data_IF_005173057616
#
_entry.id   IF_005173057616
#
_cell.length_a   1.000
_cell.length_b   1.000
_cell.length_c   1.000
_cell.angle_alpha   90.00
_cell.angle_beta   90.00
_cell.angle_gamma   90.00
#
_symmetry.space_group_name_H-M   'P 1'
#
loop_
_entity.id
_entity.type
_entity.pdbx_description
1 polymer ?
#
# COMPACT_ATOMS: atom_id res chain seq x y z
N UNK A 1 44.43 39.63 28.27
CA UNK A 1 43.58 39.62 28.06
C UNK A 1 43.12 38.93 26.50
N UNK A 2 44.25 38.73 25.89
CA UNK A 2 44.14 37.77 24.51
C UNK A 2 43.22 36.54 24.76
N UNK A 3 43.48 35.65 25.72
CA UNK A 3 43.29 34.25 26.12
C UNK A 3 41.87 34.32 26.16
N UNK A 4 40.87 35.23 26.84
CA UNK A 4 39.64 34.66 27.48
C UNK A 4 38.74 35.32 26.02
N UNK A 5 39.04 36.19 25.00
CA UNK A 5 38.05 35.99 24.00
C UNK A 5 38.33 34.90 23.35
N UNK A 6 39.81 34.07 22.42
CA UNK A 6 39.49 32.72 22.02
C UNK A 6 38.89 31.53 23.13
N UNK A 7 38.81 31.91 24.65
CA UNK A 7 37.82 30.83 25.29
C UNK A 7 36.25 31.13 25.01
N UNK A 8 36.07 32.43 24.89
CA UNK A 8 34.41 32.44 24.74
C UNK A 8 34.50 32.32 23.11
N UNK A 9 35.26 32.96 22.31
CA UNK A 9 34.66 31.75 21.32
C UNK A 9 34.30 30.64 20.69
N UNK A 10 35.46 29.60 21.52
CA UNK A 10 35.32 28.73 21.04
C UNK A 10 33.98 28.04 22.07
N UNK A 11 33.94 28.70 23.41
CA UNK A 11 32.44 28.32 23.99
C UNK A 11 30.89 28.28 23.23
N UNK A 12 31.16 29.44 22.56
CA UNK A 12 29.71 30.07 21.64
C UNK A 12 29.98 29.42 20.56
N UNK A 13 30.58 28.59 19.91
CA UNK A 13 30.81 27.79 18.52
C UNK A 13 30.78 26.48 18.96
N UNK A 14 30.60 25.78 20.48
CA UNK A 14 29.95 24.73 20.90
C UNK A 14 28.78 25.04 21.22
N UNK A 15 27.97 25.93 21.63
CA UNK A 15 26.57 25.98 21.82
C UNK A 15 26.65 26.21 20.52
N UNK A 16 26.46 26.71 19.58
CA UNK A 16 25.94 26.92 18.14
C UNK A 16 25.65 25.75 17.70
N UNK A 17 27.23 24.58 17.56
CA UNK A 17 27.27 23.51 17.16
C UNK A 17 25.90 22.51 17.91
N UNK A 18 25.67 22.62 19.02
CA UNK A 18 24.73 21.90 19.58
C UNK A 18 23.30 22.35 19.42
N UNK A 19 23.04 23.59 19.39
CA UNK A 19 21.53 23.98 18.86
C UNK A 19 21.44 23.84 17.22
N UNK A 20 22.27 23.69 16.20
CA UNK A 20 22.18 23.28 15.09
C UNK A 20 22.01 21.99 15.27
N UNK A 21 22.77 20.82 15.58
CA UNK A 21 22.68 19.61 15.96
C UNK A 21 21.02 18.97 16.68
N UNK A 22 20.86 19.99 17.72
CA UNK A 22 19.08 19.95 17.87
C UNK A 22 17.91 20.10 17.18
N UNK A 23 18.41 20.94 16.10
CA UNK A 23 18.01 21.35 15.03
C UNK A 23 17.40 20.21 13.89
N UNK A 24 18.39 19.76 13.51
CA UNK A 24 18.48 18.89 12.76
C UNK A 24 17.84 17.17 12.87
N UNK A 25 18.22 16.90 14.60
CA UNK A 25 17.56 16.03 14.91
C UNK A 25 15.74 16.06 15.34
N UNK A 26 14.88 17.44 15.21
CA UNK A 26 13.94 17.63 15.20
C UNK A 26 13.13 17.17 13.73
N UNK A 27 14.02 17.35 12.51
CA UNK A 27 13.49 17.07 10.93
C UNK A 27 12.69 15.59 10.91
N UNK A 28 13.08 14.74 11.90
CA UNK A 28 12.34 13.47 11.72
C UNK A 28 10.78 13.18 12.66
N UNK A 29 9.91 14.22 12.14
CA UNK A 29 8.55 13.69 12.64
C UNK A 29 8.54 12.42 11.69
N UNK A 30 8.21 11.41 12.60
CA UNK A 30 7.10 10.27 12.13
C UNK A 30 6.21 9.82 12.95
N UNK A 31 4.84 10.25 11.78
CA UNK A 31 3.57 10.36 12.37
C UNK A 31 2.43 9.29 12.33
N UNK A 32 2.12 8.65 12.96
CA UNK A 32 1.85 7.14 12.55
C UNK A 32 0.91 7.53 11.84
N UNK A 33 0.44 6.77 10.97
CA UNK A 33 -0.68 6.72 10.20
C UNK A 33 -2.08 6.44 10.56
N UNK A 34 -2.15 5.65 11.42
CA UNK A 34 -3.46 5.36 12.21
C UNK A 34 -3.45 5.65 13.72
N UNK A 35 -2.97 7.27 13.44
CA UNK A 35 -3.19 8.06 15.11
C UNK A 35 -4.50 8.04 15.61
N UNK A 36 -5.00 8.29 16.31
CA UNK A 36 -6.61 8.41 17.03
C UNK A 36 -6.70 9.89 16.48
N UNK A 37 -6.07 10.93 16.54
CA UNK A 37 -5.98 12.36 16.59
C UNK A 37 -5.88 12.53 15.08
N UNK A 38 -6.19 11.95 13.80
CA UNK A 38 -6.05 12.12 12.70
C UNK A 38 -7.32 12.28 11.81
N UNK A 39 -8.45 11.72 12.78
CA UNK A 39 -9.34 11.48 12.03
C UNK A 39 -9.88 10.39 10.61
N UNK A 40 -8.53 9.65 10.64
CA UNK A 40 -8.59 8.96 9.52
C UNK A 40 -9.25 7.92 9.45
N UNK A 41 -9.66 6.95 10.11
CA UNK A 41 -10.38 6.27 10.54
C UNK A 41 -11.97 6.20 10.07
N UNK A 42 -12.45 7.46 10.63
CA UNK A 42 -13.91 8.04 10.02
C UNK A 42 -13.88 7.95 8.60
N UNK A 43 -12.72 8.52 7.97
CA UNK A 43 -12.49 9.35 6.65
C UNK A 43 -12.53 7.76 5.68
N UNK A 44 -11.53 6.58 6.26
CA UNK A 44 -12.16 5.86 5.52
C UNK A 44 -13.09 4.87 5.65
N UNK A 45 -13.98 4.75 6.68
CA UNK A 45 -15.44 4.42 7.04
C UNK A 45 -16.23 4.56 5.78
N UNK A 46 -16.15 6.16 5.20
CA UNK A 46 -16.80 6.58 4.41
C UNK A 46 -16.10 6.52 3.02
N UNK A 47 -15.43 5.59 2.57
CA UNK A 47 -14.78 5.30 1.78
C UNK A 47 -15.91 4.19 0.69
N UNK A 48 -16.03 4.10 -0.50
CA UNK A 48 -17.12 3.52 -1.57
C UNK A 48 -16.10 2.69 -2.73
N UNK A 49 -16.31 1.70 -3.10
CA UNK A 49 -15.36 1.23 -4.29
C UNK A 49 -16.05 0.64 -5.15
N UNK A 50 -15.65 0.77 -6.51
CA UNK A 50 -16.32 0.07 -7.48
C UNK A 50 -16.88 -0.89 -7.71
N UNK A 51 -17.60 -1.79 -8.27
CA UNK A 51 -18.32 -3.01 -8.70
C UNK A 51 -17.01 -3.53 -9.38
N UNK A 52 -16.60 -4.95 -8.83
CA UNK A 52 -15.73 -5.92 -9.31
C UNK A 52 -16.24 -6.35 -10.44
N UNK A 53 -15.18 -6.22 -11.87
CA UNK A 53 -15.53 -6.55 -12.81
C UNK A 53 -15.15 -8.50 -12.90
N UNK A 54 -14.30 -8.77 -12.31
CA UNK A 54 -13.29 -10.16 -12.13
C UNK A 54 -13.54 -11.02 -10.64
N UNK A 55 -13.15 -12.23 -10.57
CA UNK A 55 -13.25 -12.72 -9.40
C UNK A 55 -12.06 -11.97 -8.14
N UNK A 56 -11.04 -11.49 -9.32
CA UNK A 56 -9.14 -11.49 -8.31
C UNK A 56 -10.04 -9.90 -8.40
N UNK A 57 -10.24 -8.84 -8.98
CA UNK A 57 -10.53 -7.79 -8.81
C UNK A 57 -11.44 -7.74 -7.07
N UNK A 58 -12.23 -8.99 -7.33
CA UNK A 58 -13.24 -8.89 -6.26
C UNK A 58 -12.56 -9.68 -4.80
N UNK A 59 -11.68 -10.08 -4.96
CA UNK A 59 -10.75 -10.57 -3.98
C UNK A 59 -10.09 -9.77 -3.25
N UNK A 60 -9.52 -8.43 -4.54
CA UNK A 60 -8.81 -7.23 -3.55
C UNK A 60 -9.86 -6.06 -3.16
N UNK A 61 -11.04 -5.74 -3.97
CA UNK A 61 -12.38 -4.82 -3.17
C UNK A 61 -12.64 -5.33 -1.72
N UNK A 62 -12.70 -6.87 -1.53
CA UNK A 62 -13.09 -7.30 -0.37
C UNK A 62 -12.09 -6.91 0.53
N UNK A 63 -10.84 -7.07 0.57
CA UNK A 63 -9.66 -6.98 1.47
C UNK A 63 -9.83 -5.77 1.71
N UNK A 64 -10.19 -4.21 0.46
CA UNK A 64 -10.00 -3.11 0.81
C UNK A 64 -11.11 -2.56 1.45
N UNK A 65 -12.31 -2.93 1.72
CA UNK A 65 -13.79 -2.95 2.33
C UNK A 65 -13.38 -3.55 3.69
N UNK A 66 -12.94 -4.54 3.79
CA UNK A 66 -12.47 -4.93 5.02
C UNK A 66 -11.37 -4.26 6.31
N UNK A 67 -10.51 -3.87 4.95
CA UNK A 67 -9.30 -2.66 5.59
C UNK A 67 -10.50 -1.29 6.09
N UNK A 68 -10.73 -0.53 5.42
CA UNK A 68 -11.44 0.61 5.15
C UNK A 68 -12.69 0.68 6.32
N UNK A 69 -13.83 0.00 6.61
CA UNK A 69 -14.64 -0.14 7.02
C UNK A 69 -14.14 -1.24 8.52
N UNK A 70 -13.28 -1.56 9.04
CA UNK A 70 -13.24 -2.61 10.06
C UNK A 70 -14.18 -4.43 9.82
N UNK A 71 -14.87 -4.47 8.71
CA UNK A 71 -15.25 -5.06 8.51
C UNK A 71 -16.86 -5.14 8.61
N UNK A 72 -17.23 -3.72 8.52
CA UNK A 72 -18.81 -2.93 9.23
C UNK A 72 -19.50 -3.06 7.35
N UNK A 73 -19.10 -3.57 6.38
CA UNK A 73 -19.24 -2.95 4.76
C UNK A 73 -18.90 -1.72 4.37
N UNK A 74 -19.84 -1.25 3.04
CA UNK A 74 -19.38 -0.24 2.63
C UNK A 74 -20.44 0.90 2.84
N UNK A 75 -20.35 2.31 3.33
CA UNK A 75 -21.33 3.21 4.01
C UNK A 75 -22.42 3.31 2.48
N UNK A 76 -23.61 3.49 2.96
CA UNK A 76 -24.96 4.23 1.82
C UNK A 76 -24.52 4.68 1.37
N UNK A 77 -23.73 5.98 1.69
CA UNK A 77 -23.67 7.72 1.15
C UNK A 77 -21.61 7.53 1.35
N UNK A 78 -21.10 7.17 0.02
CA UNK A 78 -19.62 7.26 0.20
C UNK A 78 -19.42 8.56 0.26
N UNK A 79 -18.49 9.42 0.85
CA UNK A 79 -18.09 10.80 1.33
C UNK A 79 -16.80 10.92 -0.18
N UNK A 80 -15.90 9.40 0.31
CA UNK A 80 -14.93 9.29 -1.33
C UNK A 80 -15.31 7.87 -1.49
N UNK A 81 -14.71 8.08 -2.98
CA UNK A 81 -15.02 6.88 -3.77
C UNK A 81 -13.94 6.30 -4.66
N UNK A 82 -13.63 5.20 -4.73
CA UNK A 82 -12.52 4.53 -5.34
C UNK A 82 -12.83 3.45 -6.62
N UNK A 83 -12.47 4.60 -7.45
CA UNK A 83 -12.60 3.36 -9.05
C UNK A 83 -11.17 2.79 -8.81
N UNK A 84 -10.89 1.10 -9.52
CA UNK A 84 -10.45 0.18 -9.53
C UNK A 84 -10.72 -0.59 -10.23
N UNK A 85 -9.31 -0.87 -11.05
CA UNK A 85 -9.55 -2.49 -11.90
C UNK A 85 -7.88 -3.08 -11.76
N UNK A 86 -8.51 -4.02 -11.54
CA UNK A 86 -7.47 -5.31 -11.12
C UNK A 86 -7.37 -6.35 -12.85
N UNK A 87 -6.09 -6.31 -12.83
CA UNK A 87 -5.48 -7.64 -13.63
C UNK A 87 -4.57 -8.71 -12.71
N UNK A 88 -4.75 -9.63 -13.19
CA UNK A 88 -3.76 -11.23 -12.99
C UNK A 88 -3.33 -11.63 -14.41
N UNK A 89 -1.97 -11.73 -14.17
CA UNK A 89 -1.16 -12.44 -14.92
C UNK A 89 0.02 -13.83 -14.20
N UNK A 90 0.10 -14.87 -14.81
CA UNK A 90 0.38 -16.11 -14.93
C UNK A 90 1.50 -16.63 -15.69
N UNK A 91 2.79 -16.28 -14.98
CA UNK A 91 4.08 -16.29 -15.69
C UNK A 91 4.89 -17.53 -14.99
N UNK A 92 5.55 -18.75 -15.91
CA UNK A 92 6.28 -19.78 -15.77
C UNK A 92 7.52 -19.36 -15.62
N UNK A 93 8.25 -20.10 -14.33
CA UNK A 93 9.80 -19.49 -14.28
C UNK A 93 10.84 -20.96 -13.94
N UNK A 94 11.86 -21.04 -14.44
CA UNK A 94 12.43 -22.32 -14.56
C UNK A 94 11.26 -23.40 -15.08
N UNK A 95 12.08 -23.34 -16.45
CA UNK A 95 12.11 -24.86 -17.56
C UNK A 95 12.46 -25.94 -17.13
N UNK A 96 12.25 -26.92 -16.89
CA UNK A 96 13.21 -28.09 -16.76
C UNK A 96 13.73 -28.92 -18.07
N UNK A 97 15.12 -28.88 -17.46
CA UNK A 97 15.61 -29.70 -19.14
C UNK A 97 15.14 -31.05 -19.31
N UNK A 98 14.53 -32.03 -18.82
CA UNK A 98 14.02 -33.19 -19.05
C UNK A 98 12.52 -33.22 -19.72
N UNK A 99 11.90 -31.65 -19.17
CA UNK A 99 10.62 -31.36 -19.93
C UNK A 99 10.25 -30.76 -20.07
N UNK A 100 9.58 -29.88 -21.22
CA UNK A 100 8.66 -28.49 -21.80
C UNK A 100 7.99 -27.98 -20.40
N UNK A 101 8.36 -28.61 -19.64
CA UNK A 101 6.89 -27.91 -18.32
C UNK A 101 7.63 -27.17 -17.31
N UNK A 102 7.53 -26.08 -17.01
CA UNK A 102 7.79 -25.39 -15.79
C UNK A 102 7.25 -26.10 -14.47
N UNK A 103 8.12 -26.47 -13.85
CA UNK A 103 7.43 -26.55 -12.01
C UNK A 103 7.29 -25.81 -11.21
N UNK A 104 7.75 -24.30 -11.68
CA UNK A 104 7.76 -23.27 -10.92
C UNK A 104 6.99 -21.47 -11.78
N UNK A 105 6.45 -20.85 -11.00
CA UNK A 105 5.96 -19.63 -11.72
C UNK A 105 6.21 -18.85 -10.84
N UNK A 106 5.11 -17.76 -11.18
CA UNK A 106 5.06 -16.17 -10.52
C UNK A 106 3.38 -15.73 -10.56
N UNK A 107 2.62 -15.53 -10.11
CA UNK A 107 1.28 -14.70 -10.00
C UNK A 107 1.47 -13.47 -9.79
N UNK A 108 1.61 -12.83 -10.68
CA UNK A 108 1.77 -11.26 -10.80
C UNK A 108 -0.43 -10.56 -10.95
N UNK A 109 -0.46 -9.67 -9.71
CA UNK A 109 -1.09 -9.38 -9.44
C UNK A 109 -1.45 -7.33 -9.93
N UNK A 110 -1.87 -7.19 -10.16
CA UNK A 110 -1.80 -5.58 -10.50
C UNK A 110 -3.11 -4.82 -10.67
N UNK A 111 -3.34 -3.64 -9.70
CA UNK A 111 -4.12 -3.17 -9.31
C UNK A 111 -3.95 -1.50 -9.69
N UNK A 112 -4.69 -0.51 -10.84
CA UNK A 112 -5.03 0.97 -11.23
C UNK A 112 -6.16 1.44 -10.04
N UNK A 113 -5.67 2.36 -9.47
CA UNK A 113 -6.79 2.95 -8.48
C UNK A 113 -6.50 4.60 -8.82
N UNK A 114 -8.13 5.27 -8.23
CA UNK A 114 -7.66 6.32 -8.33
C UNK A 114 -9.55 6.85 -7.53
N UNK A 115 -8.46 7.48 -6.71
CA UNK A 115 -9.33 8.13 -5.16
C UNK A 115 -10.07 9.49 -5.55
N UNK A 116 -11.87 9.87 -5.59
CA UNK A 116 -12.10 11.22 -5.60
C UNK A 116 -12.44 11.42 -4.42
N UNK A 117 -13.35 12.71 -4.28
CA UNK A 117 -14.60 13.37 -3.70
C UNK A 117 -15.28 12.80 -4.27
N UNK A 118 -16.50 12.77 -3.50
CA UNK A 118 -17.77 12.53 -4.11
C UNK A 118 -18.35 13.81 -4.73
N UNK A 119 -18.61 14.94 -3.48
CA UNK A 119 -19.11 16.08 -3.66
C UNK A 119 -18.59 16.58 -4.84
N UNK A 120 -17.78 16.87 -5.41
CA UNK A 120 -17.13 17.21 -6.83
C UNK A 120 -16.23 17.13 -7.71
N UNK A 121 -16.17 15.81 -7.28
CA UNK A 121 -15.41 14.41 -8.46
C UNK A 121 -13.96 14.55 -8.27
N UNK A 122 -13.48 15.93 -7.48
CA UNK A 122 -11.81 16.35 -7.42
C UNK A 122 -11.38 14.87 -6.97
N UNK A 123 -10.02 14.45 -8.43
CA UNK A 123 -9.22 13.61 -7.75
C UNK A 123 -8.40 13.65 -6.54
N UNK A 124 -7.99 13.18 -5.94
CA UNK A 124 -7.12 13.10 -4.76
C UNK A 124 -6.01 12.42 -4.78
N UNK A 125 -6.29 11.41 -4.88
CA UNK A 125 -5.00 10.00 -5.33
C UNK A 125 -5.06 9.50 -6.74
N UNK A 126 -4.26 9.14 -7.62
CA UNK A 126 -4.31 7.87 -8.78
C UNK A 126 -3.21 7.48 -8.51
N UNK A 127 -3.19 6.35 -9.21
CA UNK A 127 -1.97 5.24 -8.46
C UNK A 127 -1.96 3.55 -9.34
N UNK A 128 -0.77 3.15 -9.53
CA UNK A 128 -0.68 1.64 -9.99
C UNK A 128 0.04 0.88 -8.66
N UNK A 129 -0.27 0.02 -8.36
CA UNK A 129 0.60 -1.07 -7.62
C UNK A 129 0.52 -2.52 -7.44
N UNK A 130 1.26 -3.56 -7.82
CA UNK A 130 1.57 -4.59 -8.12
C UNK A 130 2.17 -5.61 -7.54
N UNK A 131 1.82 -6.59 -7.04
CA UNK A 131 2.53 -7.69 -5.96
C UNK A 131 2.55 -9.14 -6.57
N UNK A 132 3.85 -9.49 -6.83
CA UNK A 132 4.10 -11.34 -7.14
C UNK A 132 4.20 -11.78 -6.26
N UNK A 133 3.29 -13.16 -6.29
CA UNK A 133 3.54 -14.03 -5.34
C UNK A 133 4.02 -15.69 -6.02
N UNK A 134 4.95 -16.34 -5.56
CA UNK A 134 5.94 -17.51 -6.40
C UNK A 134 4.91 -18.59 -5.87
N UNK A 135 4.57 -19.02 -6.82
CA UNK A 135 4.03 -20.41 -6.93
C UNK A 135 4.63 -21.72 -7.73
N UNK A 136 4.49 -23.47 -7.07
CA UNK A 136 5.06 -24.27 -7.51
C UNK A 136 3.78 -24.95 -8.69
N UNK A 137 4.07 -25.47 -9.35
CA UNK A 137 3.21 -26.67 -10.33
C UNK A 137 3.27 -27.78 -9.82
N UNK A 138 2.21 -28.31 -9.73
CA UNK A 138 2.28 -29.91 -9.69
C UNK A 138 1.95 -30.42 -10.97
N UNK A 139 2.09 -31.44 -11.35
CA UNK A 139 1.50 -32.44 -12.24
C UNK A 139 0.35 -32.63 -12.43
N UNK A 140 -0.54 -33.09 -11.34
CA UNK A 140 -1.76 -32.93 -11.74
C UNK A 140 -2.48 -31.50 -12.07
N UNK A 141 -3.13 -31.86 -12.77
CA UNK A 141 -3.84 -30.29 -13.87
C UNK A 141 -5.07 -29.55 -12.58
N UNK A 142 -5.59 -30.35 -11.39
CA UNK A 142 -6.23 -29.74 -10.67
C UNK A 142 -5.71 -29.17 -9.50
N UNK A 143 -4.45 -30.17 -8.68
CA UNK A 143 -3.66 -29.33 -8.13
C UNK A 143 -3.32 -27.69 -8.62
N UNK A 144 -2.41 -27.58 -9.34
CA UNK A 144 -1.57 -26.94 -10.74
C UNK A 144 -2.96 -25.91 -10.62
N UNK A 145 -4.17 -26.18 -10.88
CA UNK A 145 -5.23 -24.57 -10.92
C UNK A 145 -5.32 -24.40 -9.47
N UNK A 146 -5.50 -25.23 -8.64
CA UNK A 146 -5.75 -24.51 -6.96
C UNK A 146 -4.43 -24.11 -6.71
N UNK A 147 -3.12 -24.54 -6.79
CA UNK A 147 -2.14 -23.86 -6.44
C UNK A 147 -2.25 -22.19 -7.44
N UNK A 148 -2.49 -22.00 -8.66
CA UNK A 148 -2.47 -20.89 -9.38
C UNK A 148 -3.46 -19.50 -8.22
N UNK A 149 -4.69 -20.42 -8.03
CA UNK A 149 -5.81 -19.34 -7.55
C UNK A 149 -5.12 -18.91 -6.07
N UNK A 150 -4.49 -20.05 -5.67
CA UNK A 150 -4.04 -19.43 -3.91
C UNK A 150 -2.70 -18.22 -4.33
N UNK A 151 -1.94 -18.57 -5.24
CA UNK A 151 -1.11 -17.32 -5.52
C UNK A 151 -1.34 -15.85 -6.02
N UNK A 152 -2.58 -16.21 -7.13
CA UNK A 152 -3.39 -15.17 -7.38
C UNK A 152 -4.26 -14.44 -5.95
N UNK A 153 -4.82 -14.84 -5.19
CA UNK A 153 -5.48 -14.71 -4.00
C UNK A 153 -3.99 -14.09 -2.80
N UNK A 154 -3.06 -14.17 -2.86
CA UNK A 154 -1.71 -13.48 -1.86
C UNK A 154 -1.66 -12.69 -2.57
N UNK A 155 -0.95 -12.65 -3.52
CA UNK A 155 -0.85 -11.72 -4.56
C UNK A 155 -1.65 -10.34 -4.33
N UNK A 156 -3.04 -10.51 -4.41
CA UNK A 156 -4.33 -9.88 -4.60
C UNK A 156 -4.53 -9.38 -2.60
N UNK A 157 -4.33 -9.67 -1.66
CA UNK A 157 -4.62 -9.72 -0.37
C UNK A 157 -3.58 -8.40 -0.24
N UNK A 158 -1.89 -8.94 -0.47
CA UNK A 158 -0.75 -7.93 -0.35
C UNK A 158 -1.32 -6.91 -1.10
N UNK A 159 -1.20 -6.84 -2.49
CA UNK A 159 -1.73 -5.38 -3.55
C UNK A 159 -2.73 -4.61 -2.71
N UNK A 160 -3.82 -5.86 -2.58
CA UNK A 160 -5.07 -4.39 -1.55
C UNK A 160 -4.28 -4.03 -0.45
N UNK A 161 -3.41 -4.52 0.58
CA UNK A 161 -2.74 -3.51 1.32
C UNK A 161 -2.21 -2.35 1.40
N UNK A 162 -1.10 -2.47 -0.10
CA UNK A 162 -0.17 -1.04 -0.40
C UNK A 162 -1.25 -0.43 -1.17
N UNK A 163 -2.91 -0.60 -1.60
CA UNK A 163 -3.67 -0.01 -2.13
C UNK A 163 -3.97 0.93 -1.32
N UNK A 164 -4.48 0.19 -0.13
CA UNK A 164 -5.31 0.79 0.84
C UNK A 164 -4.66 1.90 1.83
N UNK A 165 -2.92 1.17 1.94
CA UNK A 165 -2.31 2.39 2.67
C UNK A 165 -1.98 3.22 2.02
N UNK A 166 -1.69 3.50 0.82
CA UNK A 166 -1.77 4.69 -0.49
C UNK A 166 -2.84 5.38 0.03
N UNK A 167 -4.37 5.10 -0.31
CA UNK A 167 -5.65 5.45 -0.17
C UNK A 167 -5.45 6.34 1.90
N UNK A 168 -5.14 5.08 3.03
CA UNK A 168 -5.09 6.05 4.00
C UNK A 168 -4.21 7.21 3.95
N UNK A 169 -2.99 6.84 3.68
CA UNK A 169 -2.02 8.01 3.54
C UNK A 169 -2.78 9.33 2.70
N UNK A 170 -3.06 9.37 1.63
CA UNK A 170 -3.91 10.04 0.67
C UNK A 170 -5.61 11.44 1.83
N UNK A 171 -6.05 10.37 2.52
CA UNK A 171 -7.14 11.06 3.54
C UNK A 171 -6.51 11.46 4.72
N UNK A 172 -5.31 11.07 5.06
CA UNK A 172 -4.58 11.59 6.32
C UNK A 172 -3.94 13.20 6.37
N UNK A 173 -4.04 13.52 5.16
CA UNK A 173 -3.29 14.62 4.80
C UNK A 173 -4.47 16.05 5.03
#
# INVERSE_FOLDING_TARGET
>A
MSSDIACKLVRNAGIAMILASAAFLSACQVRPLYSENSGLTEKLSSVGFSPAGSRIEQQVRNHLIFMASRGAGEPEKPEYLVEMHTTSSVADTLLQDSADTSRAGRVTVSVTYTLRAAADNRVIKAGSRATTALVDFPDQQFAKQRATRDAENRAADQVAEFVGADIAAALSR
#
